data_IF_353481089332
#
_entry.id   IF_353481089332
#
_cell.length_a   1.000
_cell.length_b   1.000
_cell.length_c   1.000
_cell.angle_alpha   90.00
_cell.angle_beta   90.00
_cell.angle_gamma   90.00
#
_symmetry.space_group_name_H-M   'P 1'
#
loop_
_entity.id
_entity.type
_entity.pdbx_description
1 polymer ?
#
# COMPACT_ATOMS: atom_id res chain seq x y z
N UNK A 1 17.50 -19.86 13.36
CA UNK A 1 17.67 -20.56 12.48
C UNK A 1 18.06 -20.63 11.42
N UNK A 2 19.18 -20.43 10.54
CA UNK A 2 19.35 -19.53 9.44
C UNK A 2 19.05 -20.30 8.25
N UNK A 3 18.82 -20.24 6.99
CA UNK A 3 18.46 -20.52 5.62
C UNK A 3 19.80 -20.80 5.33
N UNK A 4 20.73 -20.36 5.09
CA UNK A 4 22.15 -20.39 4.88
C UNK A 4 23.38 -20.56 5.51
N UNK A 5 24.25 -21.42 5.09
CA UNK A 5 25.55 -21.71 5.96
C UNK A 5 26.60 -21.76 4.95
N UNK A 6 27.88 -22.25 5.37
CA UNK A 6 29.07 -22.26 4.68
C UNK A 6 29.69 -23.15 4.27
N UNK A 7 29.87 -23.61 3.17
CA UNK A 7 30.41 -25.12 3.41
C UNK A 7 31.44 -24.98 2.25
N UNK A 8 32.49 -25.45 3.31
CA UNK A 8 34.14 -24.82 2.73
C UNK A 8 33.77 -23.50 2.09
N UNK A 9 33.73 -22.38 3.11
CA UNK A 9 33.65 -20.81 2.96
C UNK A 9 32.79 -20.56 1.32
N UNK A 10 31.74 -21.25 0.93
CA UNK A 10 30.71 -21.19 -0.01
C UNK A 10 29.90 -21.22 0.49
N UNK A 11 28.65 -19.96 0.52
CA UNK A 11 27.42 -19.57 0.83
C UNK A 11 26.39 -20.43 0.34
N UNK A 12 25.98 -21.63 0.92
CA UNK A 12 24.54 -22.44 0.70
C UNK A 12 23.59 -22.55 1.40
N UNK A 13 22.30 -22.42 0.12
CA UNK A 13 20.65 -22.23 1.19
C UNK A 13 20.14 -23.29 1.29
N UNK A 14 19.31 -23.81 2.30
CA UNK A 14 18.64 -24.90 2.00
C UNK A 14 17.91 -25.30 1.66
N UNK A 15 16.91 -23.98 0.93
CA UNK A 15 15.77 -24.46 0.03
C UNK A 15 16.38 -24.28 -1.36
N UNK A 16 17.99 -24.49 -1.64
CA UNK A 16 18.10 -24.83 -2.92
C UNK A 16 18.27 -25.90 -3.20
N UNK A 17 18.47 -26.88 -2.62
CA UNK A 17 18.08 -28.29 -2.08
C UNK A 17 16.61 -29.16 -2.41
N UNK A 18 16.87 -30.08 -2.85
CA UNK A 18 15.61 -30.94 -2.97
C UNK A 18 16.28 -31.88 -1.68
N UNK A 19 14.63 -33.07 -1.80
CA UNK A 19 14.85 -33.98 -1.04
C UNK A 19 16.39 -34.90 -0.93
N UNK A 20 16.72 -35.36 -2.18
CA UNK A 20 17.72 -36.41 -2.63
C UNK A 20 19.08 -35.30 -1.49
N UNK A 21 19.56 -34.59 -2.34
CA UNK A 21 20.71 -33.92 -2.11
C UNK A 21 20.41 -33.27 -0.60
N UNK A 22 18.82 -32.87 0.00
CA UNK A 22 19.35 -32.52 1.58
C UNK A 22 19.77 -33.81 2.63
N UNK A 23 19.80 -34.83 1.95
CA UNK A 23 19.54 -36.17 2.76
C UNK A 23 21.11 -36.41 2.49
N UNK A 24 21.58 -36.26 1.19
CA UNK A 24 23.51 -36.35 0.72
C UNK A 24 23.72 -35.50 1.75
N UNK A 25 23.89 -33.96 2.27
CA UNK A 25 24.45 -32.91 2.33
C UNK A 25 24.58 -33.27 3.78
N UNK A 26 23.27 -33.98 4.71
CA UNK A 26 23.14 -34.91 6.15
C UNK A 26 24.13 -35.45 5.82
N UNK A 27 24.41 -36.40 5.16
CA UNK A 27 25.17 -38.08 5.30
C UNK A 27 26.78 -37.25 4.63
N UNK A 28 26.85 -36.18 4.07
CA UNK A 28 28.75 -35.98 3.93
C UNK A 28 29.22 -34.75 5.56
N UNK A 29 27.97 -34.08 5.61
CA UNK A 29 28.54 -33.28 7.53
C UNK A 29 28.19 -33.75 7.73
N UNK A 30 27.83 -35.27 8.53
CA UNK A 30 28.31 -36.03 9.49
C UNK A 30 29.77 -36.86 9.13
N UNK A 31 29.89 -37.09 8.03
CA UNK A 31 31.30 -37.48 7.95
C UNK A 31 32.59 -36.53 8.56
N UNK A 32 32.36 -35.45 7.82
CA UNK A 32 33.30 -34.21 7.49
C UNK A 32 32.83 -33.09 8.53
N UNK A 33 32.05 -32.96 8.93
CA UNK A 33 32.17 -31.56 9.64
C UNK A 33 32.00 -30.10 9.25
N UNK A 34 31.89 -30.22 7.73
CA UNK A 34 32.28 -29.29 6.65
C UNK A 34 31.25 -28.02 6.68
N UNK A 35 30.08 -28.34 7.30
CA UNK A 35 29.15 -26.76 7.18
C UNK A 35 29.28 -25.85 8.69
N UNK A 36 29.16 -24.91 8.12
CA UNK A 36 29.83 -23.74 9.24
C UNK A 36 28.55 -22.45 9.19
N UNK A 37 28.01 -22.02 10.58
CA UNK A 37 27.66 -21.00 10.78
C UNK A 37 27.70 -19.95 10.22
N UNK A 38 27.13 -19.02 9.63
CA UNK A 38 27.44 -17.28 9.12
C UNK A 38 27.62 -16.72 9.97
N UNK A 39 26.62 -16.92 11.06
CA UNK A 39 26.84 -16.11 12.12
C UNK A 39 27.51 -15.89 13.55
N UNK A 40 28.37 -17.33 13.50
CA UNK A 40 29.11 -17.33 15.23
C UNK A 40 30.20 -18.12 14.43
N UNK A 41 30.29 -18.76 13.29
CA UNK A 41 31.40 -19.59 12.79
C UNK A 41 31.41 -21.19 13.69
N UNK A 42 30.17 -21.20 14.01
CA UNK A 42 29.86 -22.75 15.11
C UNK A 42 29.63 -24.05 13.80
N UNK A 43 29.64 -25.25 13.86
CA UNK A 43 29.31 -26.02 13.14
C UNK A 43 27.86 -26.19 13.42
N UNK A 44 27.16 -26.58 11.97
CA UNK A 44 25.83 -26.10 11.70
C UNK A 44 25.54 -27.97 11.18
N UNK A 45 23.96 -28.12 11.40
CA UNK A 45 23.41 -28.95 11.14
C UNK A 45 22.48 -29.05 10.30
N UNK A 46 22.15 -29.71 9.36
CA UNK A 46 20.68 -29.78 8.64
C UNK A 46 19.55 -30.39 9.03
N UNK A 47 18.17 -29.76 9.29
CA UNK A 47 17.23 -30.35 9.37
C UNK A 47 16.27 -29.53 8.83
N UNK A 48 15.33 -30.23 9.28
CA UNK A 48 13.38 -30.17 8.61
C UNK A 48 12.90 -29.52 9.74
N UNK A 49 11.77 -28.30 9.65
CA UNK A 49 10.81 -27.84 10.05
C UNK A 49 9.83 -28.69 9.95
N UNK A 50 8.82 -28.56 11.17
CA UNK A 50 7.39 -29.05 10.99
C UNK A 50 6.88 -28.83 10.01
N UNK A 51 6.82 -27.31 9.28
CA UNK A 51 6.52 -27.02 8.03
C UNK A 51 7.22 -27.58 6.84
N UNK A 52 8.03 -28.60 6.78
CA UNK A 52 8.91 -28.95 5.85
C UNK A 52 9.67 -28.11 5.53
N UNK A 53 9.67 -27.66 6.04
CA UNK A 53 11.18 -25.81 5.69
C UNK A 53 12.34 -26.81 6.09
N UNK A 54 13.37 -26.51 4.88
CA UNK A 54 14.65 -27.33 5.37
C UNK A 54 15.68 -25.97 6.09
N UNK A 55 16.41 -26.27 7.23
CA UNK A 55 17.17 -24.96 7.77
C UNK A 55 18.60 -25.43 8.09
N UNK A 56 19.43 -25.03 8.45
CA UNK A 56 20.54 -24.65 9.24
C UNK A 56 20.44 -24.72 10.92
N UNK A 57 21.07 -25.54 11.71
CA UNK A 57 20.84 -25.56 13.77
C UNK A 57 22.38 -25.52 13.84
N UNK A 58 22.51 -25.04 14.85
CA UNK A 58 23.70 -25.02 15.41
C UNK A 58 23.39 -26.44 16.26
N UNK A 59 25.45 -26.97 15.72
CA UNK A 59 25.06 -28.58 16.68
C UNK A 59 25.55 -28.34 17.99
N UNK A 60 25.69 -27.22 19.06
CA UNK A 60 26.00 -27.15 20.41
C UNK A 60 24.88 -25.81 20.25
N UNK A 61 24.21 -25.61 21.14
CA UNK A 61 24.22 -24.50 21.98
C UNK A 61 25.19 -24.03 22.73
N UNK A 62 25.45 -22.57 22.40
CA UNK A 62 26.62 -22.13 22.53
C UNK A 62 26.52 -20.65 22.96
N UNK A 63 27.85 -19.42 22.78
CA UNK A 63 26.89 -18.28 23.14
C UNK A 63 26.85 -17.17 22.12
N UNK A 64 26.15 -18.04 21.05
CA UNK A 64 25.32 -17.31 19.87
C UNK A 64 24.46 -16.43 20.59
N UNK A 65 23.88 -15.45 20.16
CA UNK A 65 22.73 -14.50 20.81
C UNK A 65 21.90 -14.58 19.40
N UNK A 66 21.80 -14.79 18.73
CA UNK A 66 21.06 -15.26 17.80
C UNK A 66 19.93 -15.52 17.92
N UNK A 67 18.53 -14.74 18.43
CA UNK A 67 17.53 -15.12 18.71
C UNK A 67 17.15 -16.28 17.59
N UNK A 68 16.39 -17.70 17.99
CA UNK A 68 15.82 -18.65 17.10
C UNK A 68 14.19 -17.83 16.44
N UNK A 69 14.79 -17.63 14.92
CA UNK A 69 13.38 -17.79 14.28
C UNK A 69 12.34 -18.78 14.13
N UNK A 70 10.93 -18.70 14.07
CA UNK A 70 9.89 -19.62 14.12
C UNK A 70 9.99 -20.60 12.93
N UNK A 71 9.47 -21.34 12.70
CA UNK A 71 9.24 -22.40 11.36
C UNK A 71 8.39 -21.34 10.37
N UNK A 72 7.31 -20.48 11.01
CA UNK A 72 6.57 -20.12 9.99
C UNK A 72 7.75 -18.66 9.23
N UNK A 73 8.64 -18.34 10.23
CA UNK A 73 9.22 -16.96 9.55
C UNK A 73 9.91 -17.70 8.84
N UNK A 74 10.97 -18.56 9.02
CA UNK A 74 11.64 -19.22 7.58
C UNK A 74 11.42 -19.58 6.38
N UNK A 75 9.68 -20.15 6.54
CA UNK A 75 9.05 -20.62 5.98
C UNK A 75 8.82 -19.44 4.75
N UNK A 76 8.16 -18.27 5.52
CA UNK A 76 7.94 -17.21 5.03
C UNK A 76 9.14 -16.14 3.70
N UNK A 77 10.39 -16.29 4.78
CA UNK A 77 11.30 -15.80 4.03
C UNK A 77 11.94 -16.83 2.88
N UNK A 78 11.84 -17.73 3.05
CA UNK A 78 12.21 -18.94 2.22
C UNK A 78 11.14 -18.38 0.69
N UNK A 79 10.18 -18.64 1.01
CA UNK A 79 8.71 -17.62 -0.29
C UNK A 79 9.62 -16.81 -0.87
N UNK A 80 9.49 -15.77 0.19
CA UNK A 80 10.03 -14.02 -0.59
C UNK A 80 11.53 -14.69 -1.22
N UNK A 81 12.37 -15.00 -0.71
CA UNK A 81 13.50 -15.13 -1.10
C UNK A 81 13.51 -15.91 -2.86
N UNK A 82 12.61 -17.16 -3.01
CA UNK A 82 12.39 -18.14 -4.24
C UNK A 82 11.71 -17.16 -5.17
N UNK A 83 10.53 -16.60 -4.50
CA UNK A 83 10.17 -15.50 -5.77
C UNK A 83 10.79 -14.60 -6.28
N UNK A 84 11.92 -13.66 -5.43
CA UNK A 84 12.41 -12.70 -5.82
C UNK A 84 13.57 -13.44 -7.12
N UNK A 85 14.26 -14.26 -6.21
CA UNK A 85 14.91 -15.19 -7.49
C UNK A 85 13.85 -15.31 -8.93
N UNK A 86 13.18 -16.00 -8.47
CA UNK A 86 12.36 -16.31 -9.58
C UNK A 86 11.09 -15.34 -10.70
N UNK A 87 11.25 -14.01 -10.15
CA UNK A 87 11.45 -13.04 -11.01
C UNK A 87 12.30 -11.98 -11.54
N UNK A 88 13.50 -13.07 -11.68
CA UNK A 88 14.90 -12.62 -11.98
C UNK A 88 15.77 -11.36 -11.49
N UNK A 89 15.31 -11.55 -9.96
CA UNK A 89 16.53 -10.24 -8.99
C UNK A 89 17.31 -11.65 -8.82
N UNK A 90 18.65 -11.08 -7.91
CA UNK A 90 19.55 -11.70 -7.19
C UNK A 90 18.73 -12.25 -5.82
N UNK A 91 18.72 -12.77 -5.28
CA UNK A 91 18.01 -12.68 -3.89
C UNK A 91 19.02 -13.66 -2.44
N UNK A 92 19.46 -12.87 -1.77
CA UNK A 92 20.14 -13.54 -0.61
C UNK A 92 18.96 -13.06 1.00
N UNK A 93 19.60 -13.98 1.52
CA UNK A 93 18.59 -14.23 2.90
C UNK A 93 19.58 -13.38 4.18
N UNK A 94 19.11 -13.08 5.78
CA UNK A 94 20.08 -12.38 6.19
C UNK A 94 21.37 -11.63 5.81
N UNK A 95 21.08 -10.37 5.31
CA UNK A 95 21.80 -9.89 4.38
C UNK A 95 22.42 -8.55 5.26
N UNK A 96 23.80 -8.42 5.90
CA UNK A 96 24.20 -7.44 6.49
C UNK A 96 24.52 -6.43 5.28
N UNK A 97 24.34 -4.56 6.27
CA UNK A 97 25.01 -3.59 5.89
C UNK A 97 25.50 -2.80 6.61
N UNK A 98 25.73 -1.89 6.20
CA UNK A 98 25.67 -0.39 6.94
C UNK A 98 25.30 0.72 6.31
N UNK A 99 24.95 1.68 6.76
CA UNK A 99 24.73 2.95 6.58
C UNK A 99 26.25 3.85 6.32
N UNK A 100 25.88 4.76 5.67
CA UNK A 100 27.50 5.78 5.45
C UNK A 100 27.80 6.66 7.05
N UNK A 101 27.21 6.33 7.60
CA UNK A 101 27.31 6.90 9.31
C UNK A 101 27.63 5.30 10.21
N UNK A 102 27.78 4.63 9.41
CA UNK A 102 28.16 3.34 10.34
C UNK A 102 27.28 2.30 10.96
N UNK A 103 26.27 3.04 11.05
CA UNK A 103 25.05 2.13 11.56
C UNK A 103 24.53 0.44 10.78
N UNK A 104 24.88 -0.62 11.21
CA UNK A 104 24.70 -1.79 11.05
C UNK A 104 23.37 -2.11 10.87
N UNK A 105 22.90 -2.66 9.42
CA UNK A 105 21.61 -3.36 9.33
C UNK A 105 21.49 -4.46 8.77
N UNK A 106 20.79 -5.55 9.19
CA UNK A 106 20.80 -6.94 8.77
C UNK A 106 19.14 -6.65 7.57
N UNK A 107 19.27 -7.20 6.59
CA UNK A 107 17.70 -7.71 5.87
C UNK A 107 17.37 -8.84 6.20
N UNK A 108 15.98 -9.47 6.29
CA UNK A 108 16.11 -10.74 6.27
C UNK A 108 15.61 -11.63 4.65
N UNK A 109 15.31 -10.57 3.83
CA UNK A 109 16.09 -10.53 2.55
C UNK A 109 16.21 -9.59 1.30
N UNK A 110 17.42 -9.73 1.10
CA UNK A 110 17.90 -8.54 0.05
C UNK A 110 17.82 -8.77 -1.33
N UNK A 111 16.81 -8.12 -2.04
CA UNK A 111 17.24 -9.05 -3.55
C UNK A 111 17.92 -7.60 -4.57
N UNK A 112 18.34 -7.85 -5.13
CA UNK A 112 19.22 -7.02 -6.16
C UNK A 112 19.03 -7.40 -7.42
N UNK A 113 18.76 -6.31 -8.20
CA UNK A 113 18.74 -6.68 -9.78
C UNK A 113 19.15 -4.64 -10.36
N UNK A 114 20.39 -5.08 -10.98
CA UNK A 114 21.42 -3.84 -11.14
C UNK A 114 21.36 -2.79 -10.32
N UNK A 115 21.41 -1.54 -10.19
CA UNK A 115 21.36 -1.26 -9.40
C UNK A 115 20.24 -1.03 -8.36
N UNK A 116 19.19 -1.49 -8.40
CA UNK A 116 17.61 -1.46 -7.68
C UNK A 116 18.35 -2.54 -6.77
N UNK A 117 18.07 -2.23 -5.25
CA UNK A 117 18.05 -2.69 -4.30
C UNK A 117 17.08 -2.85 -2.79
N UNK A 118 16.20 -4.04 -2.79
CA UNK A 118 14.63 -4.00 -1.83
C UNK A 118 15.18 -5.00 -0.93
N UNK A 119 15.15 -4.52 0.71
CA UNK A 119 15.01 -5.32 1.18
C UNK A 119 13.67 -5.77 1.99
N UNK A 120 13.26 -6.80 1.61
CA UNK A 120 12.06 -7.18 2.12
C UNK A 120 12.40 -8.07 3.72
N UNK A 121 11.47 -7.63 4.76
CA UNK A 121 11.40 -7.57 5.84
C UNK A 121 10.18 -8.39 6.43
N UNK A 122 10.60 -9.85 6.37
CA UNK A 122 9.39 -10.88 7.68
C UNK A 122 9.50 -10.18 9.04
N UNK A 123 8.34 -9.33 9.46
CA UNK A 123 8.66 -9.03 10.52
C UNK A 123 7.55 -10.08 11.98
N UNK A 124 7.97 -10.88 12.29
CA UNK A 124 7.22 -11.91 13.11
C UNK A 124 7.13 -11.20 14.54
N UNK A 125 7.97 -10.63 15.02
CA UNK A 125 7.63 -10.83 16.17
C UNK A 125 7.27 -8.82 16.64
N UNK A 126 6.67 -8.15 17.63
CA UNK A 126 5.52 -6.87 17.11
C UNK A 126 6.91 -5.97 17.08
N UNK A 127 6.53 -5.21 16.47
CA UNK A 127 7.29 -3.81 16.10
C UNK A 127 7.11 -2.81 16.35
N UNK A 128 7.21 -1.44 16.93
CA UNK A 128 6.62 -0.25 17.36
C UNK A 128 6.84 0.55 15.95
N UNK A 129 5.61 1.20 15.62
CA UNK A 129 6.31 2.31 14.43
C UNK A 129 7.16 2.93 14.30
N UNK A 130 7.69 3.98 15.71
CA UNK A 130 8.99 4.66 15.09
C UNK A 130 10.25 3.18 15.31
N UNK A 131 10.10 2.58 15.33
CA UNK A 131 11.22 1.24 15.08
C UNK A 131 10.98 0.87 13.39
N UNK A 132 9.60 0.62 12.94
CA UNK A 132 9.96 0.32 11.45
C UNK A 132 10.12 1.74 10.70
N UNK A 133 10.17 2.51 11.29
CA UNK A 133 10.30 3.70 10.30
C UNK A 133 12.18 4.26 10.65
N UNK A 134 12.63 4.04 11.63
CA UNK A 134 14.15 4.19 12.53
C UNK A 134 14.65 3.06 11.10
N UNK A 135 14.70 1.93 10.71
CA UNK A 135 14.58 1.01 10.28
C UNK A 135 14.69 1.38 8.85
N UNK A 136 13.50 1.66 8.00
CA UNK A 136 13.16 2.18 7.14
C UNK A 136 14.40 2.84 6.01
N UNK A 137 14.23 4.58 7.27
CA UNK A 137 15.23 5.56 7.29
C UNK A 137 16.65 4.84 6.82
N UNK A 138 17.58 3.66 7.87
CA UNK A 138 18.62 3.05 7.62
C UNK A 138 18.78 2.75 6.26
N UNK A 139 18.00 1.85 5.48
CA UNK A 139 17.52 0.89 4.48
C UNK A 139 17.63 2.30 3.08
N UNK A 140 16.94 3.43 3.29
CA UNK A 140 17.17 4.69 2.32
C UNK A 140 18.50 5.17 2.48
N UNK A 141 18.86 5.23 3.48
CA UNK A 141 20.81 6.49 3.86
C UNK A 141 21.69 5.40 3.12
N UNK A 142 21.11 3.73 3.14
CA UNK A 142 22.08 2.89 2.85
C UNK A 142 21.71 2.73 0.63
N UNK A 143 21.24 3.62 0.33
CA UNK A 143 20.42 3.10 -1.31
C UNK A 143 19.51 1.84 -1.42
N UNK A 144 18.93 1.31 -0.44
CA UNK A 144 18.19 0.14 -0.17
C UNK A 144 16.64 0.89 0.04
N UNK A 145 15.87 0.55 -1.17
CA UNK A 145 14.35 0.56 -0.70
C UNK A 145 13.68 -1.07 0.13
N UNK A 146 12.86 -0.63 1.20
CA UNK A 146 12.58 -1.76 1.72
C UNK A 146 10.95 -1.95 1.76
N UNK A 147 10.12 -3.00 2.26
CA UNK A 147 8.99 -3.14 1.99
C UNK A 147 8.98 -4.30 3.20
N UNK A 148 7.51 -4.31 4.54
CA UNK A 148 7.36 -4.84 5.27
C UNK A 148 6.45 -6.01 5.18
N UNK A 149 6.57 -7.21 5.60
CA UNK A 149 5.75 -8.33 5.98
C UNK A 149 5.37 -8.63 7.18
N UNK A 150 4.47 -8.06 8.27
CA UNK A 150 4.02 -7.67 9.21
C UNK A 150 3.16 -9.13 9.50
N UNK A 151 3.78 -9.60 10.88
CA UNK A 151 2.61 -10.48 11.25
C UNK A 151 1.26 -10.14 12.60
N UNK A 152 1.75 -8.92 12.67
CA UNK A 152 1.13 -8.09 13.60
C UNK A 152 0.74 -6.69 12.81
N UNK A 153 -1.06 -6.39 13.05
CA UNK A 153 -1.51 -5.69 12.50
C UNK A 153 -0.97 -4.00 12.60
N UNK A 154 0.63 -3.69 13.24
CA UNK A 154 1.26 -2.47 13.43
C UNK A 154 1.71 -2.05 12.35
N UNK A 155 0.75 -1.98 11.21
CA UNK A 155 1.16 -1.39 9.87
C UNK A 155 1.02 0.13 10.35
N UNK A 156 2.20 1.02 8.96
CA UNK A 156 2.03 2.29 8.40
C UNK A 156 1.47 2.30 6.76
N UNK A 157 0.45 2.88 6.64
CA UNK A 157 -0.66 3.47 5.70
C UNK A 157 0.28 4.71 4.98
N UNK A 158 1.09 4.69 4.69
CA UNK A 158 2.05 5.72 4.17
C UNK A 158 2.56 5.19 2.90
N UNK A 159 3.25 5.92 1.58
CA UNK A 159 3.76 5.61 1.03
C UNK A 159 5.34 5.81 1.02
N UNK A 160 6.44 5.97 2.38
CA UNK A 160 7.40 5.79 2.55
C UNK A 160 7.79 4.80 3.49
N UNK A 161 6.80 4.09 4.05
CA UNK A 161 6.93 2.89 4.57
C UNK A 161 5.78 1.43 3.85
N UNK A 162 6.18 0.90 3.09
CA UNK A 162 4.97 0.40 2.25
C UNK A 162 4.96 -1.21 3.21
N UNK A 163 4.23 -1.24 4.02
CA UNK A 163 3.97 -2.47 5.07
C UNK A 163 2.97 -2.67 4.68
N UNK A 164 2.48 -4.47 5.14
CA UNK A 164 1.37 -5.11 4.40
C UNK A 164 1.18 -6.20 5.65
N UNK A 165 0.27 -6.75 6.47
CA UNK A 165 0.06 -7.63 6.99
C UNK A 165 0.36 -9.15 6.15
N UNK A 166 1.46 -9.85 6.73
CA UNK A 166 1.36 -11.14 6.43
C UNK A 166 0.63 -12.45 6.94
N UNK A 167 -0.41 -12.70 6.26
CA UNK A 167 -1.24 -14.29 6.80
C UNK A 167 -0.89 -15.37 6.86
N UNK A 168 -0.51 -16.35 7.65
CA UNK A 168 0.44 -17.71 7.21
C UNK A 168 -0.43 -18.34 7.85
N UNK A 169 -1.03 -19.42 7.30
CA UNK A 169 -1.72 -20.49 7.60
C UNK A 169 -1.40 -21.60 7.61
N UNK A 170 -0.84 -21.81 8.30
CA UNK A 170 -0.29 -23.49 8.73
C UNK A 170 -0.79 -24.32 8.34
N UNK A 171 -1.90 -24.43 8.33
CA UNK A 171 -3.07 -25.64 8.54
C UNK A 171 -3.33 -26.06 6.60
N UNK A 172 -3.57 -25.05 6.18
CA UNK A 172 -3.71 -24.94 4.48
C UNK A 172 -1.81 -24.85 3.78
N UNK A 173 -1.11 -24.80 4.35
CA UNK A 173 0.31 -24.25 4.14
C UNK A 173 0.23 -23.47 3.09
N UNK A 174 -0.42 -22.33 3.47
CA UNK A 174 -0.91 -21.19 2.49
C UNK A 174 -0.18 -20.25 3.47
N UNK A 175 0.54 -18.95 2.48
CA UNK A 175 0.73 -17.47 3.05
C UNK A 175 -0.06 -16.32 1.94
N UNK A 176 -0.28 -15.18 2.59
CA UNK A 176 -0.84 -14.29 2.04
C UNK A 176 -0.43 -13.03 2.68
N UNK A 177 -0.53 -11.90 1.50
CA UNK A 177 -0.41 -10.68 2.24
C UNK A 177 -1.72 -9.66 2.28
N UNK A 178 -2.46 -9.29 2.89
CA UNK A 178 -3.04 -8.14 2.96
C UNK A 178 -3.15 -6.76 3.00
N UNK A 179 -3.65 -6.07 2.04
CA UNK A 179 -3.62 -4.70 1.71
C UNK A 179 -4.81 -4.14 2.53
N UNK A 180 -4.41 -3.36 3.34
CA UNK A 180 -5.31 -2.42 4.19
C UNK A 180 -6.31 -1.52 3.49
N UNK A 181 -7.85 -1.99 3.89
CA UNK A 181 -8.95 -1.12 3.19
C UNK A 181 -9.16 0.44 3.74
N UNK A 182 -9.98 0.97 3.85
CA UNK A 182 -9.91 2.29 4.11
C UNK A 182 -11.22 2.48 5.42
N UNK A 183 -11.12 0.86 5.85
CA UNK A 183 -11.82 0.67 7.18
C UNK A 183 -10.65 0.42 8.11
N UNK A 184 -9.43 0.01 8.00
CA UNK A 184 -8.11 -0.24 8.39
C UNK A 184 -7.67 1.16 9.43
N UNK A 185 -7.44 0.86 10.48
CA UNK A 185 -7.00 2.01 11.51
C UNK A 185 -5.80 0.97 12.58
N UNK A 186 -4.63 1.07 12.45
CA UNK A 186 -4.05 0.28 13.44
C UNK A 186 -3.84 0.98 14.72
N UNK A 187 -5.07 2.06 15.41
CA UNK A 187 -5.34 2.10 16.30
C UNK A 187 -6.70 1.28 16.73
N UNK A 188 -7.05 0.46 16.23
CA UNK A 188 -8.31 -0.54 16.69
C UNK A 188 -7.87 -1.50 16.24
N UNK A 189 -7.20 -1.93 14.95
CA UNK A 189 -6.95 -3.40 14.59
C UNK A 189 -5.76 -4.09 14.99
N UNK A 190 -6.17 -4.94 16.01
CA UNK A 190 -5.65 -5.94 17.32
C UNK A 190 -5.54 -7.38 16.48
N UNK A 191 -4.90 -8.17 17.41
CA UNK A 191 -4.81 -9.28 16.92
C UNK A 191 -5.68 -10.31 17.11
N UNK A 192 -6.45 -9.90 17.40
CA UNK A 192 -7.58 -10.36 17.92
C UNK A 192 -9.03 -10.04 17.00
N UNK A 193 -8.99 -9.02 16.05
CA UNK A 193 -9.67 -8.55 14.76
C UNK A 193 -9.06 -8.61 13.52
N UNK A 194 -8.10 -8.88 13.64
CA UNK A 194 -7.24 -8.54 12.30
C UNK A 194 -8.03 -9.36 10.99
N UNK A 195 -8.32 -10.65 11.63
CA UNK A 195 -8.77 -11.29 10.37
C UNK A 195 -9.94 -11.24 9.59
N UNK A 196 -10.89 -9.95 10.23
CA UNK A 196 -12.12 -9.51 9.60
C UNK A 196 -11.61 -8.71 8.42
N UNK A 197 -13.07 -9.32 7.50
CA UNK A 197 -12.53 -9.25 5.91
C UNK A 197 -12.90 -7.58 5.71
N UNK A 198 -13.51 -6.87 6.42
CA UNK A 198 -13.56 -5.76 6.12
C UNK A 198 -12.70 -4.30 6.24
N UNK A 199 -11.29 -4.89 6.92
CA UNK A 199 -9.84 -4.04 7.09
C UNK A 199 -9.03 -4.77 5.59
N UNK A 200 -9.47 -5.25 4.98
CA UNK A 200 -8.73 -5.68 3.87
C UNK A 200 -9.20 -5.55 2.77
N UNK A 201 -8.82 -4.62 1.71
CA UNK A 201 -9.34 -4.81 0.11
C UNK A 201 -8.46 -5.81 -0.64
N UNK A 202 -7.32 -6.51 -0.41
CA UNK A 202 -7.38 -7.17 -1.14
C UNK A 202 -6.33 -7.99 -0.41
N UNK A 203 -6.14 -9.52 -0.79
CA UNK A 203 -5.32 -10.47 -0.07
C UNK A 203 -4.77 -10.76 -1.50
N UNK A 204 -3.64 -11.41 -1.37
CA UNK A 204 -2.41 -11.72 -2.38
C UNK A 204 -1.97 -12.63 -2.07
N UNK A 205 -1.41 -14.60 -2.80
CA UNK A 205 -0.86 -15.37 -2.43
C UNK A 205 0.76 -14.74 -1.92
N UNK A 206 1.65 -14.92 -1.14
CA UNK A 206 2.96 -14.40 -0.42
C UNK A 206 3.89 -14.22 -1.78
N UNK A 207 3.55 -15.78 -2.43
CA UNK A 207 4.36 -15.70 -3.89
C UNK A 207 4.66 -14.32 -4.82
N UNK A 208 3.17 -14.27 -5.26
CA UNK A 208 2.26 -13.85 -6.05
C UNK A 208 2.68 -12.20 -5.82
N UNK A 209 2.57 -12.03 -4.43
CA UNK A 209 3.04 -10.52 -4.07
C UNK A 209 4.21 -10.51 -4.45
N UNK A 210 4.83 -10.89 -3.63
CA UNK A 210 6.84 -10.65 -4.07
C UNK A 210 6.95 -10.63 -5.41
N UNK A 211 6.50 -10.89 -6.50
CA UNK A 211 6.72 -11.58 -8.13
C UNK A 211 6.25 -9.95 -8.03
N UNK A 212 5.08 -9.54 -8.22
CA UNK A 212 4.60 -7.99 -8.40
C UNK A 212 5.34 -7.46 -7.82
N UNK A 213 5.18 -7.04 -6.89
CA UNK A 213 5.73 -6.06 -5.87
C UNK A 213 7.26 -5.45 -6.57
N UNK A 214 8.29 -6.75 -6.66
CA UNK A 214 9.37 -6.32 -7.51
C UNK A 214 9.31 -6.21 -9.16
N UNK A 215 8.12 -6.27 -9.77
CA UNK A 215 7.95 -6.08 -10.54
C UNK A 215 6.71 -4.56 -11.45
N UNK A 216 6.56 -4.21 -10.10
CA UNK A 216 6.05 -2.77 -10.42
C UNK A 216 4.33 -3.07 -10.37
N UNK A 217 3.85 -4.30 -9.67
CA UNK A 217 2.50 -4.44 -9.75
C UNK A 217 1.95 -3.74 -8.11
N UNK A 218 2.79 -3.74 -7.36
CA UNK A 218 2.43 -2.70 -6.02
C UNK A 218 2.61 -1.11 -6.25
N UNK A 219 1.88 -0.54 -6.11
CA UNK A 219 1.49 1.23 -6.88
C UNK A 219 1.04 1.46 -5.27
N UNK A 220 1.38 3.14 -5.33
CA UNK A 220 0.84 3.81 -4.37
C UNK A 220 -0.10 4.33 -5.00
N UNK A 221 -1.30 4.99 -4.44
CA UNK A 221 -2.05 6.15 -5.26
C UNK A 221 -2.55 5.55 -6.37
N UNK A 222 -2.85 4.50 -6.92
CA UNK A 222 -2.66 4.22 -8.43
C UNK A 222 -4.14 5.05 -9.15
N UNK A 223 -4.89 5.51 -8.66
CA UNK A 223 -6.19 6.24 -9.12
C UNK A 223 -5.53 7.70 -9.65
N UNK A 224 -4.57 8.47 -9.32
CA UNK A 224 -3.77 9.43 -9.78
C UNK A 224 -3.65 9.03 -11.22
N UNK A 225 -3.73 10.51 -12.12
CA UNK A 225 -3.41 10.36 -13.52
C UNK A 225 -4.83 9.07 -14.53
N UNK A 226 -5.69 8.42 -13.52
CA UNK A 226 -6.36 8.01 -14.34
C UNK A 226 -8.23 8.41 -14.49
N UNK A 227 -8.74 7.87 -15.57
CA UNK A 227 -9.97 8.63 -15.75
C UNK A 227 -10.90 7.71 -14.72
N UNK A 228 -11.35 8.35 -13.88
CA UNK A 228 -12.09 7.55 -13.08
C UNK A 228 -13.80 8.39 -13.39
N UNK A 229 -15.03 7.34 -13.24
CA UNK A 229 -16.22 7.88 -13.26
C UNK A 229 -16.81 9.12 -12.23
N UNK A 230 -16.99 10.30 -12.80
CA UNK A 230 -17.24 10.91 -11.79
C UNK A 230 -19.24 11.08 -11.82
N UNK A 231 -20.08 11.52 -10.76
CA UNK A 231 -21.48 11.88 -11.06
C UNK A 231 -22.01 12.52 -10.17
N UNK A 232 -22.31 13.49 -10.92
CA UNK A 232 -22.58 15.01 -10.40
C UNK A 232 -24.30 14.67 -9.92
N UNK A 233 -24.25 15.38 -8.33
CA UNK A 233 -25.98 15.24 -7.88
C UNK A 233 -26.19 16.53 -8.15
N UNK A 234 -27.24 16.93 -8.30
CA UNK A 234 -28.21 18.56 -8.80
C UNK A 234 -29.09 18.30 -8.20
N UNK A 235 -29.71 19.99 -7.67
CA UNK A 235 -31.40 19.91 -7.63
C UNK A 235 -31.52 21.68 -8.28
N UNK A 236 -33.12 21.58 -8.33
CA UNK A 236 -33.46 22.63 -9.42
C UNK A 236 -33.80 24.05 -8.19
N UNK A 237 -33.23 24.55 -8.65
CA UNK A 237 -33.74 25.94 -8.16
C UNK A 237 -34.46 27.21 -9.13
N UNK A 238 -34.64 28.03 -8.56
CA UNK A 238 -35.19 29.53 -9.29
C UNK A 238 -34.23 30.49 -8.65
N UNK A 239 -33.47 30.92 -10.31
CA UNK A 239 -32.47 31.88 -10.08
C UNK A 239 -33.00 32.86 -9.45
N UNK A 240 -32.36 33.52 -8.11
CA UNK A 240 -32.83 34.40 -7.29
C UNK A 240 -32.26 36.25 -8.33
N UNK A 241 -31.82 35.69 -9.08
CA UNK A 241 -31.48 37.77 -9.99
C UNK A 241 -32.66 37.47 -11.31
N UNK A 242 -32.28 36.50 -12.25
CA UNK A 242 -33.36 36.19 -13.35
C UNK A 242 -35.08 35.86 -13.69
N UNK A 243 -34.84 34.91 -12.43
CA UNK A 243 -36.02 34.14 -11.68
C UNK A 243 -36.00 32.74 -12.81
N UNK A 244 -35.20 32.68 -13.51
CA UNK A 244 -35.29 31.43 -14.55
C UNK A 244 -35.26 29.96 -13.79
N UNK A 245 -35.16 29.15 -13.79
CA UNK A 245 -34.80 27.50 -13.60
C UNK A 245 -33.41 27.10 -14.09
N UNK A 246 -32.70 26.71 -12.89
CA UNK A 246 -31.22 26.46 -13.44
C UNK A 246 -31.31 25.36 -12.47
N UNK A 247 -29.73 24.16 -12.51
CA UNK A 247 -29.61 23.57 -11.16
C UNK A 247 -28.28 23.67 -10.62
N UNK A 248 -28.10 23.75 -9.43
CA UNK A 248 -26.98 23.88 -8.59
C UNK A 248 -26.15 22.44 -8.15
N UNK A 249 -25.60 22.21 -8.76
CA UNK A 249 -24.57 21.21 -7.91
C UNK A 249 -24.50 20.92 -6.42
N UNK A 250 -25.38 19.94 -5.58
CA UNK A 250 -24.92 19.83 -4.07
C UNK A 250 -23.85 18.56 -4.33
N UNK A 251 -23.81 17.50 -4.53
CA UNK A 251 -22.70 16.78 -4.41
C UNK A 251 -21.60 16.48 -5.45
N UNK A 252 -20.53 15.77 -5.34
CA UNK A 252 -20.09 14.67 -6.68
C UNK A 252 -19.55 13.24 -5.95
N UNK A 253 -19.40 12.49 -6.53
CA UNK A 253 -18.95 11.05 -6.40
C UNK A 253 -18.15 10.95 -6.92
N UNK A 254 -16.73 10.78 -7.17
CA UNK A 254 -15.68 10.13 -7.81
C UNK A 254 -15.93 8.47 -7.89
N UNK A 255 -16.69 7.61 -8.04
CA UNK A 255 -16.17 6.31 -8.64
C UNK A 255 -15.14 5.69 -8.66
N UNK A 256 -14.58 5.34 -7.58
CA UNK A 256 -13.24 5.06 -7.97
C UNK A 256 -13.07 3.39 -7.63
N UNK A 257 -14.25 3.20 -7.35
CA UNK A 257 -15.02 1.52 -7.17
C UNK A 257 -14.99 0.70 -8.22
N UNK A 258 -15.12 1.43 -9.52
CA UNK A 258 -15.68 1.26 -10.52
C UNK A 258 -14.35 0.89 -11.32
N UNK A 259 -12.93 1.46 -11.55
CA UNK A 259 -11.81 0.81 -11.59
C UNK A 259 -11.06 0.03 -11.06
N UNK A 260 -11.10 0.61 -9.65
CA UNK A 260 -10.29 -0.29 -8.45
C UNK A 260 -11.21 -1.11 -7.46
N UNK A 261 -11.38 -2.55 -7.59
CA UNK A 261 -12.62 -3.46 -6.69
C UNK A 261 -12.30 -3.22 -5.61
N UNK A 262 -13.03 -2.67 -4.78
CA UNK A 262 -12.74 -2.84 -3.02
C UNK A 262 -12.34 -1.44 -2.71
N UNK A 263 -11.93 -0.70 -3.21
CA UNK A 263 -11.56 1.14 -3.18
C UNK A 263 -13.05 1.67 -2.83
N UNK A 264 -12.97 2.27 -2.10
CA UNK A 264 -14.04 3.38 -1.50
C UNK A 264 -14.15 4.08 -2.72
N UNK A 265 -15.40 4.64 -2.85
CA UNK A 265 -15.91 6.12 -4.25
C UNK A 265 -15.66 7.36 -2.69
N UNK A 266 -14.62 8.09 -3.37
CA UNK A 266 -14.99 9.24 -2.73
C UNK A 266 -16.27 10.58 -3.18
N UNK A 267 -16.25 10.42 -2.20
CA UNK A 267 -17.75 11.84 -1.85
C UNK A 267 -17.19 13.28 -1.57
N UNK A 268 -17.51 14.34 -2.24
CA UNK A 268 -17.09 15.64 -1.86
C UNK A 268 -18.27 16.76 -2.17
N UNK A 269 -18.50 17.99 -2.09
CA UNK A 269 -19.01 19.17 -2.64
C UNK A 269 -17.90 20.12 -3.11
N UNK A 270 -18.85 21.44 -3.73
CA UNK A 270 -18.28 22.09 -3.81
C UNK A 270 -18.00 23.73 -2.24
N UNK A 271 -18.15 22.76 -1.56
CA UNK A 271 -18.19 23.43 -0.66
C UNK A 271 -16.30 23.05 0.31
N UNK A 272 -16.26 21.67 0.26
CA UNK A 272 -15.13 21.24 0.45
C UNK A 272 -14.13 21.39 -0.32
N UNK A 273 -14.69 21.70 -1.68
CA UNK A 273 -13.21 21.79 -2.89
C UNK A 273 -12.95 23.12 -2.58
N UNK A 274 -11.87 23.32 -2.18
CA UNK A 274 -11.22 24.92 -2.11
C UNK A 274 -10.36 25.64 -3.80
N UNK A 275 -10.75 26.71 -3.56
CA UNK A 275 -9.81 27.33 -4.67
C UNK A 275 -10.39 28.82 -4.68
N UNK A 276 -9.44 29.64 -4.76
CA UNK A 276 -9.95 30.84 -4.13
C UNK A 276 -9.46 31.74 -5.63
N UNK A 277 -8.80 31.21 -6.63
CA UNK A 277 -8.18 31.11 -8.06
C UNK A 277 -9.29 29.81 -8.71
N UNK A 278 -8.73 29.72 -10.10
CA UNK A 278 -8.96 28.79 -11.15
C UNK A 278 -7.96 27.86 -11.07
N UNK A 279 -8.15 26.67 -10.90
CA UNK A 279 -7.41 25.46 -10.53
C UNK A 279 -7.87 24.81 -11.34
N UNK A 280 -6.14 24.06 -12.58
CA UNK A 280 -6.48 23.77 -13.66
C UNK A 280 -6.64 22.24 -13.64
N UNK A 281 -6.92 21.52 -12.47
CA UNK A 281 -8.60 20.62 -12.48
C UNK A 281 -9.72 20.80 -12.76
N UNK A 282 -10.17 22.47 -12.43
CA UNK A 282 -11.70 22.68 -12.38
C UNK A 282 -12.16 22.75 -13.76
N UNK A 283 -11.69 22.77 -14.78
CA UNK A 283 -12.06 22.65 -15.79
C UNK A 283 -12.19 21.01 -16.67
N UNK A 284 -11.45 19.89 -16.19
CA UNK A 284 -11.46 19.03 -15.79
C UNK A 284 -12.14 18.33 -15.07
N UNK A 285 -12.94 18.34 -14.01
CA UNK A 285 -13.87 18.23 -13.42
C UNK A 285 -15.30 18.75 -13.25
N UNK A 286 -15.36 19.93 -14.42
CA UNK A 286 -16.35 20.45 -14.49
C UNK A 286 -16.36 21.34 -15.60
N UNK A 287 -16.70 20.31 -16.71
CA UNK A 287 -16.38 21.14 -18.09
C UNK A 287 -17.26 21.51 -18.72
N UNK A 288 -17.71 22.77 -18.84
CA UNK A 288 -18.95 24.23 -18.86
C UNK A 288 -19.59 23.53 -19.60
N UNK A 289 -19.30 23.04 -20.99
CA UNK A 289 -20.08 22.72 -22.13
C UNK A 289 -21.03 21.58 -21.88
N UNK A 290 -20.19 20.49 -21.34
CA UNK A 290 -21.25 19.53 -21.10
C UNK A 290 -22.32 19.68 -19.62
N UNK A 291 -21.74 20.56 -18.29
CA UNK A 291 -22.54 21.10 -17.65
C UNK A 291 -23.82 21.44 -18.00
N UNK A 292 -24.05 22.55 -19.29
CA UNK A 292 -24.58 23.19 -19.91
C UNK A 292 -26.13 22.24 -20.54
N UNK A 293 -25.42 21.07 -20.92
CA UNK A 293 -26.21 20.33 -21.70
C UNK A 293 -27.40 19.66 -20.67
N UNK A 294 -26.88 19.26 -19.35
CA UNK A 294 -27.81 19.06 -17.88
C UNK A 294 -28.25 20.26 -17.56
N UNK A 295 -28.74 21.22 -17.54
CA UNK A 295 -29.18 22.57 -17.00
C UNK A 295 -28.34 23.43 -15.80
N UNK A 296 -26.74 22.91 -16.07
CA UNK A 296 -25.92 23.21 -15.14
C UNK A 296 -25.42 24.81 -15.30
N UNK A 297 -25.21 25.67 -14.44
CA UNK A 297 -24.18 26.90 -15.23
C UNK A 297 -22.79 26.48 -15.09
N UNK A 298 -21.55 27.44 -15.22
CA UNK A 298 -20.12 27.19 -14.85
C UNK A 298 -20.09 27.73 -13.62
N UNK A 299 -19.50 26.23 -13.14
CA UNK A 299 -18.52 26.45 -11.56
C UNK A 299 -17.42 27.28 -11.80
N UNK A 300 -17.31 28.47 -10.86
CA UNK A 300 -15.91 29.02 -10.85
C UNK A 300 -16.14 29.50 -9.56
N UNK A 301 -14.52 29.99 -8.75
CA UNK A 301 -14.60 31.13 -8.02
C UNK A 301 -15.27 32.26 -8.58
N UNK A 302 -16.09 32.54 -6.88
CA UNK A 302 -16.29 34.24 -7.33
C UNK A 302 -16.80 34.58 -6.02
N UNK A 303 -16.40 35.99 -5.91
CA UNK A 303 -16.54 36.77 -4.70
C UNK A 303 -17.59 37.10 -3.99
N UNK A 304 -18.69 36.32 -3.08
CA UNK A 304 -19.52 36.27 -1.95
C UNK A 304 -19.65 37.94 -1.42
N UNK A 305 -20.49 39.05 -1.35
CA UNK A 305 -20.46 39.91 -0.45
C UNK A 305 -20.92 39.69 0.95
N UNK A 306 -22.20 38.53 0.69
CA UNK A 306 -22.15 37.72 2.16
C UNK A 306 -21.45 37.24 3.20
N UNK A 307 -20.23 36.35 2.42
CA UNK A 307 -19.09 35.56 2.90
C UNK A 307 -18.35 36.78 3.33
N UNK A 308 -17.89 37.41 2.42
CA UNK A 308 -16.30 38.32 2.90
C UNK A 308 -15.57 38.06 2.18
N UNK A 309 -15.76 36.46 1.16
CA UNK A 309 -14.22 36.02 0.27
C UNK A 309 -14.91 35.27 -0.93
N UNK A 310 -14.12 35.01 -1.42
CA UNK A 310 -14.43 34.26 -2.68
C UNK A 310 -13.98 33.01 -2.54
N UNK A 311 -15.33 31.89 -3.15
CA UNK A 311 -15.13 30.47 -3.31
C UNK A 311 -15.57 30.28 -4.43
N UNK A 312 -15.33 28.71 -5.00
CA UNK A 312 -15.75 28.11 -5.88
C UNK A 312 -17.27 27.81 -5.73
N UNK A 313 -18.22 28.66 -6.81
CA UNK A 313 -19.55 28.50 -6.40
C UNK A 313 -20.27 27.77 -7.53
N UNK A 314 -21.41 27.61 -7.21
CA UNK A 314 -22.37 27.65 -8.59
C UNK A 314 -22.86 28.72 -9.39
N UNK A 315 -23.48 28.60 -10.46
CA UNK A 315 -23.59 30.05 -11.10
C UNK A 315 -24.97 29.27 -12.35
N UNK A 316 -25.96 30.54 -12.22
CA UNK A 316 -26.49 30.58 -13.03
C UNK A 316 -26.77 30.21 -14.34
N UNK A 317 -27.41 28.99 -14.91
CA UNK A 317 -27.23 28.88 -16.79
C UNK A 317 -27.74 29.64 -17.51
N UNK A 318 -28.39 30.96 -17.01
CA UNK A 318 -28.77 31.96 -17.97
C UNK A 318 -27.97 33.11 -17.80
N UNK A 319 -27.46 33.52 -16.89
CA UNK A 319 -27.03 34.81 -15.99
C UNK A 319 -25.93 34.65 -15.27
N UNK A 320 -25.28 34.25 -15.58
CA UNK A 320 -23.90 33.68 -14.52
C UNK A 320 -24.06 33.84 -12.94
N UNK A 321 -25.54 34.56 -12.52
CA UNK A 321 -25.14 35.12 -10.81
C UNK A 321 -24.72 34.15 -10.03
N UNK A 322 -24.03 34.60 -9.08
CA UNK A 322 -23.56 33.28 -7.93
C UNK A 322 -24.81 32.69 -7.30
N UNK A 323 -24.65 31.39 -7.00
CA UNK A 323 -26.45 30.64 -6.33
C UNK A 323 -25.50 29.91 -5.06
N UNK A 324 -24.92 31.06 -3.93
CA UNK A 324 -24.41 30.68 -2.97
C UNK A 324 -24.61 29.49 -2.22
N UNK A 325 -23.79 29.06 -1.16
CA UNK A 325 -24.08 27.93 -0.20
C UNK A 325 -24.99 28.20 0.71
N UNK A 326 -25.86 29.20 0.77
CA UNK A 326 -26.55 29.36 1.82
C UNK A 326 -28.29 29.60 1.44
N UNK A 327 -28.22 28.19 0.32
CA UNK A 327 -29.80 27.87 -0.46
C UNK A 327 -30.45 27.01 1.24
N UNK A 328 -31.93 27.39 1.31
CA UNK A 328 -31.95 26.35 2.85
C UNK A 328 -31.64 24.76 2.97
N UNK A 329 -31.15 24.19 3.81
CA UNK A 329 -30.55 23.37 4.53
C UNK A 329 -31.90 22.12 3.94
N UNK A 330 -33.23 22.21 3.33
CA UNK A 330 -34.13 21.24 2.84
C UNK A 330 -34.11 21.03 1.51
N UNK A 331 -32.96 21.75 0.31
CA UNK A 331 -33.07 21.55 -1.04
C UNK A 331 -32.14 20.29 -0.72
N UNK A 332 -31.42 19.60 0.13
CA UNK A 332 -30.28 18.75 -0.12
C UNK A 332 -30.48 17.28 -0.58
N UNK A 333 -31.92 17.28 0.24
CA UNK A 333 -33.04 16.23 -0.27
C UNK A 333 -33.35 15.76 -1.08
N UNK A 334 -33.17 16.82 -2.08
CA UNK A 334 -33.93 16.92 -3.50
C UNK A 334 -33.10 16.57 -4.43
N UNK A 335 -31.24 16.28 -3.95
CA UNK A 335 -30.49 16.19 -4.94
C UNK A 335 -30.68 15.23 -5.79
N UNK A 336 -30.48 14.67 -6.89
CA UNK A 336 -30.81 14.32 -7.94
C UNK A 336 -29.38 13.64 -8.60
N UNK A 337 -29.14 12.75 -9.22
CA UNK A 337 -27.87 12.32 -10.02
C UNK A 337 -28.15 12.73 -11.70
N UNK A 338 -27.47 13.88 -11.95
CA UNK A 338 -28.02 14.35 -13.59
C UNK A 338 -27.23 13.72 -14.51
N UNK A 339 -25.63 13.93 -14.34
CA UNK A 339 -24.71 13.42 -15.43
C UNK A 339 -23.82 12.63 -14.66
N UNK A 340 -23.36 11.84 -15.89
CA UNK A 340 -21.45 10.85 -15.14
C UNK A 340 -20.91 11.32 -16.61
N UNK A 341 -19.72 11.26 -15.74
CA UNK A 341 -18.30 11.21 -17.09
C UNK A 341 -17.39 11.25 -16.43
N UNK A 342 -16.33 10.91 -17.68
CA UNK A 342 -14.93 10.28 -16.98
C UNK A 342 -14.16 11.77 -16.73
N UNK A 343 -13.29 11.55 -15.18
CA UNK A 343 -12.49 12.42 -15.01
C UNK A 343 -11.12 12.24 -14.57
N UNK A 344 -9.73 13.02 -15.18
CA UNK A 344 -9.07 12.75 -14.62
C UNK A 344 -8.57 12.82 -13.23
N UNK A 345 -8.16 11.87 -12.26
CA UNK A 345 -7.46 12.54 -11.15
C UNK A 345 -6.12 12.80 -11.01
N UNK A 346 -6.35 14.05 -10.95
CA UNK A 346 -5.04 14.58 -10.81
C UNK A 346 -4.35 14.69 -9.35
N UNK A 347 -3.38 14.96 -8.96
CA UNK A 347 -1.89 14.63 -7.73
C UNK A 347 -3.38 15.99 -7.19
N UNK A 348 -3.09 17.48 -7.43
CA UNK A 348 -3.52 17.97 -6.97
C UNK A 348 -5.05 18.29 -6.63
N UNK A 349 -6.10 17.53 -7.40
CA UNK A 349 -7.26 17.68 -6.82
C UNK A 349 -7.14 16.26 -5.86
N UNK A 350 -6.42 15.25 -5.65
CA UNK A 350 -6.68 14.97 -4.54
C UNK A 350 -6.18 14.86 -3.30
N UNK A 351 -5.14 16.42 -3.01
CA UNK A 351 -4.32 16.76 -2.25
C UNK A 351 -6.03 17.42 -1.99
N UNK A 352 -6.67 18.28 -2.63
CA UNK A 352 -7.88 18.97 -1.92
C UNK A 352 -8.28 18.23 -1.24
N UNK A 353 -9.34 16.99 -2.11
CA UNK A 353 -9.84 15.94 -1.09
C UNK A 353 -8.90 15.30 -0.30
N UNK A 354 -8.08 15.21 0.50
CA UNK A 354 -7.39 14.79 1.32
C UNK A 354 -7.34 15.86 2.58
N UNK A 355 -6.87 17.18 2.38
CA UNK A 355 -7.23 18.32 3.12
C UNK A 355 -8.57 18.26 3.88
N UNK A 356 -9.46 17.64 2.88
CA UNK A 356 -10.58 17.85 3.70
C UNK A 356 -11.34 16.64 4.69
N UNK A 357 -10.74 15.59 4.90
CA UNK A 357 -10.43 13.84 5.19
C UNK A 357 -10.81 13.16 4.11
N UNK A 358 -10.51 13.41 2.96
CA UNK A 358 -11.10 12.60 2.12
C UNK A 358 -9.40 11.89 1.76
N UNK A 359 -8.88 11.35 2.32
CA UNK A 359 -7.65 10.56 2.28
C UNK A 359 -7.63 9.28 1.47
N UNK A 360 -8.75 8.90 1.37
CA UNK A 360 -8.82 7.00 0.76
C UNK A 360 -8.79 6.94 -0.25
N UNK A 361 -7.79 7.89 -1.12
CA UNK A 361 -7.19 7.63 -2.28
C UNK A 361 -5.59 7.19 -2.42
N UNK A 362 -5.25 7.41 -0.94
CA UNK A 362 -3.71 7.53 -0.59
C UNK A 362 -3.11 6.27 -0.17
N UNK A 363 -3.21 5.01 -0.64
CA UNK A 363 -3.39 4.28 -0.08
C UNK A 363 -2.27 2.97 -0.82
N UNK A 364 -1.65 1.74 -1.07
CA UNK A 364 -1.63 0.94 -1.49
C UNK A 364 -2.36 0.12 -2.34
N UNK A 365 -2.16 -0.65 -3.09
CA UNK A 365 -2.97 -1.03 -4.30
C UNK A 365 -1.94 -2.20 -4.97
N UNK A 366 -2.38 -3.62 -5.17
CA UNK A 366 -1.91 -4.10 -6.23
C UNK A 366 -2.55 -4.67 -7.35
N UNK A 367 -2.16 -4.17 -8.56
CA UNK A 367 -2.37 -4.33 -9.84
C UNK A 367 -2.01 -6.15 -10.46
N UNK A 368 -3.51 -6.62 -10.55
CA UNK A 368 -3.01 -7.89 -11.29
C UNK A 368 -2.95 -7.59 -12.70
N UNK A 369 -1.74 -7.97 -13.28
CA UNK A 369 -1.11 -7.77 -14.80
C UNK A 369 -1.28 -9.05 -15.10
#
# INVERSE_FOLDING_TARGET
>A
MPLKCLHHHTTIFAFDFDAAGWEQLKASNRADASLIMTCCQARAVPKVSKLGTRFFAHHKSGECTSTPETAEHLWAKTIVCQAARAAGWTADTEVRGQTPAGEDWVADVLATKGSAKVAIEIQWSRQGTEETQRRQRRYADSGVRALWLLRHPDLLVERGTPSFLLDVRTSESAAFVRLPSSQFDPRWVTNRNKSEAVYWQQTIALEAFVRGALTGSLQFAPVIDQPIPVTISATKIRCWRCKRETRTVQGLTLEVSKRFAGHPDLHTSLEELDSEEEAPWLANLFPAALLKQHGIGVIKPRFSRTAGCSYLSNGCIHCDALLGRHFDHDDYLDATDVCQYEVTLSSELLEQLAAVGNDSAYRWWFAER
#
